data_IF_058812824566
#
_entry.id   IF_058812824566
#
_cell.length_a   1.000
_cell.length_b   1.000
_cell.length_c   1.000
_cell.angle_alpha   90.00
_cell.angle_beta   90.00
_cell.angle_gamma   90.00
#
_symmetry.space_group_name_H-M   'P 1'
#
loop_
_entity.id
_entity.type
_entity.pdbx_description
1 polymer ?
#
# COMPACT_ATOMS: atom_id res chain seq x y z
N UNK A 1 -2.90 -14.46 -34.97
CA UNK A 1 -2.09 -13.70 -35.55
C UNK A 1 -1.55 -12.64 -35.25
N UNK A 2 -1.21 -12.21 -33.72
CA UNK A 2 -1.51 -10.96 -33.08
C UNK A 2 -0.08 -10.77 -33.23
N UNK A 3 0.43 -9.95 -34.21
CA UNK A 3 1.73 -9.61 -34.26
C UNK A 3 2.39 -8.37 -33.09
N UNK A 4 3.73 -8.32 -32.94
CA UNK A 4 4.36 -7.67 -32.03
C UNK A 4 4.62 -5.94 -31.68
N UNK A 5 3.19 -5.03 -31.28
CA UNK A 5 3.21 -3.67 -30.82
C UNK A 5 3.55 -3.10 -30.08
N UNK A 6 3.84 -3.95 -29.11
CA UNK A 6 4.48 -3.08 -27.54
C UNK A 6 5.73 -3.47 -27.13
N UNK A 7 6.95 -3.57 -28.35
CA UNK A 7 7.84 -3.57 -27.60
C UNK A 7 9.19 -3.04 -28.38
N UNK A 8 8.43 -1.39 -28.36
CA UNK A 8 9.57 -0.65 -29.35
C UNK A 8 9.74 0.82 -28.73
N UNK A 9 8.55 0.97 -28.03
CA UNK A 9 8.72 2.15 -27.45
C UNK A 9 9.04 2.71 -26.21
N UNK A 10 9.53 1.58 -25.57
CA UNK A 10 9.99 1.69 -24.11
C UNK A 10 11.54 1.69 -23.89
N UNK A 11 12.64 1.89 -24.85
CA UNK A 11 14.05 1.37 -24.95
C UNK A 11 14.56 2.14 -25.73
N UNK A 12 14.30 3.31 -26.32
CA UNK A 12 14.51 4.36 -26.57
C UNK A 12 15.99 5.29 -25.80
N UNK A 13 17.17 5.27 -26.24
CA UNK A 13 18.03 5.91 -26.17
C UNK A 13 17.75 6.40 -24.81
N UNK A 14 18.79 6.07 -23.74
CA UNK A 14 19.07 6.80 -22.16
C UNK A 14 20.06 7.82 -22.53
N UNK A 15 19.78 8.48 -23.40
CA UNK A 15 20.52 9.82 -23.17
C UNK A 15 20.04 10.89 -21.84
N UNK A 16 21.19 11.07 -21.29
CA UNK A 16 21.12 11.86 -19.84
C UNK A 16 19.59 12.38 -19.85
N UNK A 17 18.73 12.13 -18.97
CA UNK A 17 17.66 12.13 -18.58
C UNK A 17 17.70 14.16 -18.33
N UNK A 18 17.86 15.17 -19.13
CA UNK A 18 18.05 16.12 -19.06
C UNK A 18 16.81 16.71 -18.31
N UNK A 19 16.44 17.62 -17.30
CA UNK A 19 15.40 18.00 -16.51
C UNK A 19 14.91 19.08 -17.16
N UNK A 20 14.53 18.75 -18.13
CA UNK A 20 13.87 19.89 -19.14
C UNK A 20 12.78 20.65 -19.20
N UNK A 21 11.70 19.68 -18.39
CA UNK A 21 10.47 20.01 -18.21
C UNK A 21 10.38 20.32 -16.51
N UNK A 22 10.79 20.87 -16.17
CA UNK A 22 11.05 21.48 -14.55
C UNK A 22 9.25 22.71 -14.92
N UNK A 23 9.46 23.20 -15.49
CA UNK A 23 8.64 23.76 -16.12
C UNK A 23 7.57 23.79 -16.31
N UNK A 24 6.98 22.44 -16.89
CA UNK A 24 6.05 21.92 -16.95
C UNK A 24 5.54 21.15 -15.75
N UNK A 25 6.44 20.32 -14.82
CA UNK A 25 5.67 19.97 -13.46
C UNK A 25 5.34 21.02 -12.41
N UNK A 26 6.22 22.27 -12.51
CA UNK A 26 5.86 23.59 -11.87
C UNK A 26 4.62 23.63 -12.30
N UNK A 27 4.64 24.19 -13.56
CA UNK A 27 2.83 24.84 -13.37
C UNK A 27 2.02 23.76 -13.80
N UNK A 28 2.09 22.41 -13.38
CA UNK A 28 1.42 21.34 -13.29
C UNK A 28 0.67 21.56 -11.93
N UNK A 29 1.96 21.77 -10.74
CA UNK A 29 1.81 21.60 -9.23
C UNK A 29 1.02 22.92 -8.83
N UNK A 30 1.43 24.04 -9.82
CA UNK A 30 0.37 25.46 -9.64
C UNK A 30 -1.15 25.14 -9.71
N UNK A 31 -0.73 24.82 -11.06
CA UNK A 31 -2.75 24.85 -11.76
C UNK A 31 -3.34 23.41 -11.13
N UNK A 32 -2.78 22.50 -10.11
CA UNK A 32 -3.89 21.59 -9.60
C UNK A 32 -3.77 21.58 -7.74
N UNK A 33 -2.54 22.99 -7.59
CA UNK A 33 -2.71 22.94 -5.92
C UNK A 33 -4.27 23.26 -5.42
N UNK A 34 -4.74 22.68 -4.11
CA UNK A 34 -5.74 23.79 -4.07
C UNK A 34 -5.56 24.99 -3.09
N UNK A 35 -6.07 25.84 -3.65
CA UNK A 35 -6.50 27.24 -2.67
C UNK A 35 -7.77 27.49 -2.20
N UNK A 36 -8.20 28.38 -1.21
CA UNK A 36 -9.75 28.50 -1.19
C UNK A 36 -10.43 28.86 -2.12
N UNK A 37 -10.02 29.35 -3.47
CA UNK A 37 -10.29 29.92 -4.04
C UNK A 37 -11.09 28.98 -5.22
N UNK A 38 -9.94 28.14 -5.65
CA UNK A 38 -10.30 27.20 -6.46
C UNK A 38 -11.00 25.85 -6.18
N UNK A 39 -11.31 25.93 -4.44
CA UNK A 39 -12.45 24.90 -4.22
C UNK A 39 -13.58 25.40 -3.99
N UNK A 40 -13.55 26.99 -3.48
CA UNK A 40 -14.72 27.57 -4.34
C UNK A 40 -15.53 28.06 -5.49
N UNK A 41 -14.52 27.87 -6.43
CA UNK A 41 -15.29 28.00 -7.90
C UNK A 41 -15.23 26.94 -8.37
N UNK A 42 -14.54 25.33 -7.76
CA UNK A 42 -15.15 24.45 -8.16
C UNK A 42 -16.46 24.10 -8.45
N UNK A 43 -16.59 23.45 -9.76
CA UNK A 43 -18.51 23.00 -10.19
C UNK A 43 -18.09 21.65 -9.57
N UNK A 44 -17.28 20.85 -9.29
CA UNK A 44 -17.23 19.69 -9.34
C UNK A 44 -17.95 19.04 -7.45
N UNK A 45 -18.91 18.04 -7.90
CA UNK A 45 -20.29 17.60 -6.87
C UNK A 45 -19.31 15.96 -7.40
N UNK A 46 -19.60 15.69 -5.68
CA UNK A 46 -18.90 14.06 -5.96
C UNK A 46 -19.84 13.13 -5.61
N UNK A 47 -19.98 12.00 -7.00
CA UNK A 47 -21.01 11.10 -7.16
C UNK A 47 -21.11 10.02 -6.18
N UNK A 48 -21.78 10.08 -4.75
CA UNK A 48 -21.71 9.50 -3.87
C UNK A 48 -22.31 7.86 -3.91
N UNK A 49 -23.32 8.31 -5.32
CA UNK A 49 -24.04 6.74 -5.82
C UNK A 49 -22.92 5.73 -6.14
N UNK A 50 -21.99 6.66 -6.82
CA UNK A 50 -20.50 5.83 -7.56
C UNK A 50 -19.63 5.42 -6.29
N UNK A 51 -19.31 5.99 -5.49
CA UNK A 51 -18.70 5.53 -4.37
C UNK A 51 -17.51 4.29 -4.85
N UNK A 52 -16.65 3.65 -4.80
CA UNK A 52 -15.69 2.76 -4.66
C UNK A 52 -15.95 2.11 -3.41
N UNK A 53 -16.35 1.17 -3.26
CA UNK A 53 -16.22 0.07 -2.20
C UNK A 53 -14.88 0.32 -1.51
N UNK A 54 -14.75 0.39 0.24
CA UNK A 54 -13.37 1.11 0.74
C UNK A 54 -12.23 -0.33 0.94
N UNK A 55 -12.73 -1.62 0.33
CA UNK A 55 -12.04 -2.92 0.50
C UNK A 55 -12.27 -3.92 -1.05
N UNK A 56 -10.99 -4.09 -1.38
CA UNK A 56 -11.29 -5.15 -1.97
C UNK A 56 -10.92 -6.67 -2.00
N UNK A 57 -12.09 -7.51 -1.74
CA UNK A 57 -12.02 -8.91 -1.08
C UNK A 57 -12.53 -10.02 -2.19
N UNK A 58 -11.95 -10.86 -1.98
CA UNK A 58 -11.89 -11.83 -3.19
C UNK A 58 -12.75 -13.16 -2.14
N UNK A 59 -14.15 -13.03 -1.79
CA UNK A 59 -14.83 -13.35 -1.03
C UNK A 59 -15.49 -15.14 -1.45
N UNK A 60 -14.87 -15.60 -2.37
CA UNK A 60 -15.03 -17.01 -2.66
C UNK A 60 -13.52 -17.80 -2.20
N UNK A 61 -12.58 -16.58 -1.79
CA UNK A 61 -11.02 -17.52 -1.13
C UNK A 61 -11.30 -17.26 0.10
N UNK A 62 -10.91 -18.89 0.55
CA UNK A 62 -10.67 -18.87 2.40
C UNK A 62 -9.27 -17.83 2.82
N UNK A 63 -9.98 -16.90 4.12
CA UNK A 63 -8.59 -16.33 4.61
C UNK A 63 -8.09 -17.28 5.72
N UNK A 64 -6.56 -16.88 5.01
CA UNK A 64 -5.34 -17.39 5.80
C UNK A 64 -4.95 -16.13 6.60
N UNK A 65 -5.66 -16.40 8.39
CA UNK A 65 -5.62 -15.37 9.32
C UNK A 65 -3.76 -14.45 9.32
N UNK A 66 -3.67 -13.64 9.71
CA UNK A 66 -2.95 -13.21 10.13
C UNK A 66 -2.95 -12.22 11.39
N UNK A 67 -1.27 -12.68 12.11
CA UNK A 67 -2.05 -11.76 13.61
C UNK A 67 -2.03 -10.53 13.92
N UNK A 68 -3.46 -9.88 14.65
CA UNK A 68 -3.81 -8.72 15.26
C UNK A 68 -2.76 -8.20 16.21
N UNK A 69 -2.78 -8.66 16.89
CA UNK A 69 -2.12 -8.12 18.16
C UNK A 69 -0.34 -8.79 18.47
N UNK A 70 0.42 -7.67 17.25
CA UNK A 70 1.27 -7.64 16.83
C UNK A 70 2.36 -6.91 18.22
N UNK A 71 2.98 -8.08 18.90
CA UNK A 71 3.89 -7.82 20.38
C UNK A 71 4.80 -6.09 19.72
N UNK A 72 4.70 -5.36 20.55
CA UNK A 72 5.48 -4.41 21.06
C UNK A 72 6.81 -4.32 20.61
N UNK A 73 7.79 -3.85 19.37
CA UNK A 73 9.02 -3.63 19.14
C UNK A 73 10.11 -3.51 20.48
N UNK A 74 9.08 -3.01 21.43
CA UNK A 74 10.13 -2.20 22.65
C UNK A 74 11.03 -1.27 22.47
N UNK A 75 11.26 -0.45 20.74
CA UNK A 75 11.84 0.26 20.30
C UNK A 75 11.66 1.80 20.33
N UNK A 76 11.53 3.02 21.12
CA UNK A 76 11.10 4.21 20.60
C UNK A 76 11.05 4.79 19.13
N UNK A 77 9.66 5.24 18.59
CA UNK A 77 9.73 5.37 17.56
C UNK A 77 10.98 6.10 16.86
N UNK A 78 11.33 7.53 17.96
CA UNK A 78 12.49 8.25 17.19
C UNK A 78 13.77 7.98 16.82
N UNK A 79 13.66 6.77 18.27
CA UNK A 79 15.38 5.76 18.07
C UNK A 79 14.95 5.01 17.45
N UNK A 80 14.49 4.37 16.58
CA UNK A 80 13.70 3.68 15.00
C UNK A 80 14.53 4.21 14.30
N UNK A 81 14.22 5.50 13.83
CA UNK A 81 13.79 6.82 13.05
C UNK A 81 15.87 7.04 13.17
N UNK A 82 16.27 7.50 14.04
CA UNK A 82 17.57 7.59 14.53
C UNK A 82 18.41 7.31 14.41
N UNK A 83 18.34 5.56 14.58
CA UNK A 83 18.91 4.45 14.14
C UNK A 83 19.30 3.94 13.27
N UNK A 84 17.91 3.77 11.88
CA UNK A 84 18.16 3.35 10.75
C UNK A 84 19.03 3.80 9.55
N UNK A 85 19.94 4.84 9.75
CA UNK A 85 21.20 4.53 9.19
C UNK A 85 22.36 3.96 9.79
N UNK A 86 22.04 3.25 11.60
CA UNK A 86 23.53 2.85 12.07
C UNK A 86 23.13 1.21 12.22
N UNK A 87 21.85 0.76 11.45
CA UNK A 87 21.22 -0.69 11.79
C UNK A 87 21.69 -1.34 10.12
N UNK A 88 21.86 -0.13 9.19
CA UNK A 88 22.27 -0.45 8.08
C UNK A 88 23.69 -0.91 8.01
N UNK A 89 24.54 -0.46 8.67
CA UNK A 89 26.08 -0.44 9.22
C UNK A 89 26.76 -1.80 9.72
N UNK A 90 25.40 -2.11 10.94
CA UNK A 90 25.78 -3.22 11.94
C UNK A 90 24.62 -4.15 11.23
N UNK A 91 25.37 -5.11 10.77
CA UNK A 91 24.49 -6.55 10.53
C UNK A 91 24.77 -7.17 11.55
N UNK A 92 23.84 -6.95 12.57
CA UNK A 92 23.13 -7.52 13.55
C UNK A 92 22.55 -8.28 13.28
N UNK A 93 23.32 -9.69 12.30
CA UNK A 93 22.60 -11.01 12.48
C UNK A 93 21.93 -11.54 13.71
N UNK A 94 21.06 -11.47 13.92
CA UNK A 94 19.72 -11.95 14.37
C UNK A 94 19.15 -12.97 13.40
N UNK A 95 19.77 -13.67 12.89
CA UNK A 95 18.90 -14.81 11.51
C UNK A 95 17.11 -14.81 12.17
N UNK A 96 16.73 -13.81 12.06
CA UNK A 96 14.94 -13.63 12.32
C UNK A 96 14.43 -14.28 10.94
N UNK A 97 14.28 -15.36 11.19
CA UNK A 97 13.30 -16.34 9.83
C UNK A 97 12.19 -16.01 9.88
N UNK A 98 12.65 -15.58 8.52
CA UNK A 98 11.10 -14.76 7.85
C UNK A 98 9.55 -15.41 8.10
N UNK A 99 8.93 -15.47 8.74
CA UNK A 99 7.82 -15.74 8.81
C UNK A 99 6.69 -15.57 8.68
N UNK A 100 5.32 -16.19 9.18
CA UNK A 100 3.81 -15.58 8.90
C UNK A 100 4.36 -14.55 10.00
N UNK A 101 4.17 -14.41 11.03
CA UNK A 101 4.45 -13.45 12.05
C UNK A 101 5.05 -12.24 11.83
N UNK A 102 6.22 -12.09 11.11
CA UNK A 102 6.99 -11.16 10.62
C UNK A 102 6.11 -10.43 9.41
N UNK A 103 6.01 -11.27 8.38
CA UNK A 103 5.07 -10.75 7.17
C UNK A 103 3.80 -10.56 8.27
N UNK A 104 2.83 -10.67 8.37
CA UNK A 104 1.53 -10.14 9.28
C UNK A 104 2.09 -8.58 10.14
N UNK A 105 3.61 -8.43 10.58
CA UNK A 105 4.05 -6.97 11.28
C UNK A 105 3.85 -6.02 9.76
N UNK A 106 4.66 -6.64 8.91
CA UNK A 106 5.16 -6.09 7.58
C UNK A 106 3.91 -5.29 7.05
N UNK A 107 2.97 -6.27 7.02
CA UNK A 107 1.41 -6.17 6.36
C UNK A 107 0.75 -5.21 7.07
N UNK A 108 0.74 -5.38 7.95
CA UNK A 108 -0.13 -4.34 8.88
C UNK A 108 0.29 -2.85 9.51
N UNK A 109 1.38 -2.74 9.34
CA UNK A 109 2.29 -1.42 9.59
C UNK A 109 2.34 -0.88 8.02
N UNK A 110 2.32 -1.47 7.25
CA UNK A 110 2.44 -0.53 6.12
C UNK A 110 1.16 -0.04 5.39
N UNK A 111 -0.05 -1.30 5.09
CA UNK A 111 -1.28 -1.04 4.85
C UNK A 111 -2.06 -1.55 5.46
N UNK A 112 -2.13 -1.97 7.07
CA UNK A 112 -3.68 -2.93 7.90
C UNK A 112 -4.39 -1.06 8.62
N UNK A 113 -5.18 -1.92 9.10
CA UNK A 113 -6.47 -1.01 9.37
C UNK A 113 -5.55 -0.94 10.64
N UNK A 114 -5.69 0.76 11.58
CA UNK A 114 -4.85 1.20 12.50
C UNK A 114 -6.09 1.99 13.37
N UNK A 115 -7.02 2.28 12.90
CA UNK A 115 -7.86 2.44 13.51
C UNK A 115 -9.61 3.05 12.75
N UNK A 116 -10.63 2.61 13.71
CA UNK A 116 -12.02 2.52 13.32
C UNK A 116 -12.59 3.75 13.60
N UNK A 117 -13.24 4.90 13.02
CA UNK A 117 -14.23 5.39 14.04
C UNK A 117 -15.59 5.22 13.12
N UNK A 118 -16.41 5.44 13.55
CA UNK A 118 -18.28 5.21 13.82
C UNK A 118 -18.84 6.60 13.57
N UNK A 119 -19.42 6.89 12.94
CA UNK A 119 -19.82 8.18 12.54
C UNK A 119 -21.69 8.03 13.49
N UNK A 120 -22.26 9.38 13.65
CA UNK A 120 -23.51 9.58 13.85
C UNK A 120 -24.26 8.78 12.18
N UNK A 121 -25.36 8.28 12.00
CA UNK A 121 -25.87 8.43 10.70
C UNK A 121 -25.31 6.89 10.27
N UNK A 122 -24.07 6.09 10.58
CA UNK A 122 -24.17 4.88 10.59
C UNK A 122 -23.05 4.65 9.82
N UNK A 123 -22.25 5.33 9.38
CA UNK A 123 -20.99 5.04 8.17
C UNK A 123 -19.91 4.41 9.38
N UNK A 124 -18.97 3.36 9.22
CA UNK A 124 -17.92 3.14 9.46
C UNK A 124 -17.12 3.65 8.67
N UNK A 125 -15.86 4.13 9.23
CA UNK A 125 -14.43 4.47 8.50
C UNK A 125 -13.59 3.91 9.47
N UNK A 126 -12.63 3.43 8.04
CA UNK A 126 -11.58 3.31 8.73
C UNK A 126 -10.05 3.16 8.31
N UNK A 127 -9.25 3.80 9.12
CA UNK A 127 -7.70 4.36 9.12
C UNK A 127 -7.08 3.54 8.44
N UNK A 128 -6.19 3.52 7.62
CA UNK A 128 -5.37 2.78 6.99
C UNK A 128 -3.59 3.22 7.48
N UNK A 129 -2.61 2.23 7.74
CA UNK A 129 -1.33 2.89 7.94
C UNK A 129 -0.22 3.86 7.01
N UNK A 130 -1.39 3.53 5.13
CA UNK A 130 -0.85 4.74 4.57
C UNK A 130 -1.59 6.03 4.41
N UNK A 131 -0.80 6.93 4.17
CA UNK A 131 -1.69 8.29 3.78
C UNK A 131 -2.47 8.23 2.48
N UNK A 132 -3.52 8.98 2.61
CA UNK A 132 -4.39 8.56 1.02
C UNK A 132 -5.41 9.88 0.95
N UNK A 133 -5.49 9.75 -0.29
CA UNK A 133 -6.75 11.44 -0.18
C UNK A 133 -7.89 10.75 -0.41
N UNK A 134 -7.98 11.84 0.16
CA UNK A 134 -10.00 10.98 0.45
C UNK A 134 -10.44 9.75 1.17
N UNK A 135 -9.53 9.17 2.18
CA UNK A 135 -9.35 8.06 2.56
C UNK A 135 -10.07 6.83 1.43
N UNK A 136 -9.75 7.08 0.08
CA UNK A 136 -10.13 6.20 -0.65
C UNK A 136 -9.43 5.13 -0.64
N UNK A 137 -8.11 4.95 -0.22
CA UNK A 137 -7.53 3.56 -0.20
C UNK A 137 -7.39 2.84 -1.40
N UNK A 138 -6.91 3.50 -2.27
CA UNK A 138 -7.11 2.65 -3.84
C UNK A 138 -5.75 2.20 -4.71
N UNK A 139 -5.23 1.69 -3.40
CA UNK A 139 -3.58 0.64 -3.07
C UNK A 139 -4.05 -0.51 -2.80
N UNK A 140 -3.89 -1.69 -3.20
CA UNK A 140 -3.79 -2.91 -3.21
C UNK A 140 -2.68 -3.70 -2.67
N UNK A 141 -2.26 -4.07 -1.71
CA UNK A 141 -1.16 -5.30 -1.47
C UNK A 141 -1.53 -6.43 -1.90
N UNK A 142 -0.53 -7.29 -2.85
CA UNK A 142 -0.39 -8.42 -4.13
C UNK A 142 1.38 -8.61 -2.67
N UNK A 143 1.31 -9.72 -2.69
CA UNK A 143 2.53 -10.61 -2.70
C UNK A 143 3.05 -11.78 -3.26
N UNK A 144 3.93 -12.66 -3.81
CA UNK A 144 4.64 -13.27 -4.40
C UNK A 144 5.56 -13.77 -3.13
N UNK A 145 5.18 -15.04 -2.49
CA UNK A 145 5.37 -15.73 -1.46
C UNK A 145 6.97 -17.00 -2.31
N UNK A 146 7.64 -17.52 -1.90
CA UNK A 146 8.37 -18.51 -1.67
C UNK A 146 7.57 -19.42 -0.77
N UNK A 147 7.80 -20.25 -0.28
CA UNK A 147 7.06 -21.22 0.97
C UNK A 147 7.99 -20.91 1.95
N UNK A 148 7.35 -20.74 2.74
CA UNK A 148 7.57 -20.45 4.49
C UNK A 148 7.44 -21.63 5.32
N UNK A 149 7.76 -21.89 6.51
CA UNK A 149 7.04 -22.66 7.38
C UNK A 149 5.24 -22.78 7.48
N UNK A 150 4.93 -21.86 7.39
CA UNK A 150 3.07 -21.80 7.94
C UNK A 150 2.39 -20.74 6.61
N UNK A 151 2.93 -20.49 5.58
CA UNK A 151 2.44 -20.29 4.53
C UNK A 151 2.82 -20.96 3.24
N UNK A 152 2.69 -21.83 2.25
CA UNK A 152 2.92 -22.47 1.05
C UNK A 152 3.48 -21.08 0.09
N UNK A 153 4.16 -21.61 -1.21
CA UNK A 153 4.46 -20.98 -1.78
C UNK A 153 3.03 -20.32 -3.31
N UNK A 154 3.23 -19.02 -3.28
CA UNK A 154 1.96 -18.52 -3.60
C UNK A 154 2.09 -16.92 -4.11
N UNK A 155 0.52 -16.83 -4.66
CA UNK A 155 0.28 -15.30 -5.12
C UNK A 155 -0.80 -14.85 -4.20
N UNK A 156 -0.50 -13.86 -3.23
CA UNK A 156 -1.58 -13.54 -2.02
C UNK A 156 -1.95 -12.18 -2.62
N UNK A 157 -3.37 -12.06 -1.82
CA UNK A 157 -3.88 -10.51 -1.75
C UNK A 157 -3.86 -10.37 0.12
N UNK A 158 -3.20 -9.16 0.23
CA UNK A 158 -3.76 -8.59 1.59
C UNK A 158 -5.28 -8.37 1.77
N UNK A 159 -5.92 -8.84 2.42
CA UNK A 159 -6.96 -8.50 2.63
C UNK A 159 -6.81 -7.38 4.15
N UNK A 160 -6.84 -6.18 4.43
CA UNK A 160 -6.63 -5.26 5.44
C UNK A 160 -8.10 -5.53 6.20
N UNK A 161 -9.28 -5.60 5.77
CA UNK A 161 -10.78 -5.92 6.45
C UNK A 161 -10.88 -6.89 7.83
N UNK A 162 -9.96 -7.78 7.12
CA UNK A 162 -10.18 -9.11 7.80
C UNK A 162 -8.63 -9.58 8.69
N UNK A 163 -7.95 -8.87 8.12
CA UNK A 163 -6.28 -8.63 8.90
C UNK A 163 -5.64 -10.48 8.15
N UNK A 164 -6.21 -10.65 6.93
CA UNK A 164 -6.18 -11.77 6.58
C UNK A 164 -4.99 -11.85 4.88
N UNK A 165 -4.52 -13.24 4.33
CA UNK A 165 -4.43 -13.29 3.27
C UNK A 165 -5.59 -14.01 2.28
N UNK A 166 -5.36 -13.56 1.28
CA UNK A 166 -6.29 -14.48 0.04
C UNK A 166 -4.90 -15.06 -0.90
N UNK A 167 -5.11 -16.56 -0.98
CA UNK A 167 -4.17 -17.18 -2.00
C UNK A 167 -4.87 -17.30 -3.51
N UNK A 168 -4.58 -16.20 -4.23
CA UNK A 168 -4.83 -15.98 -5.79
C UNK A 168 -4.32 -17.03 -6.83
N UNK A 169 -3.17 -17.68 -6.06
CA UNK A 169 -2.36 -18.67 -6.64
C UNK A 169 -1.50 -19.53 -6.16
N UNK A 170 -1.77 -21.19 -5.72
CA UNK A 170 -0.57 -21.65 -5.18
C UNK A 170 0.75 -21.88 -6.15
N UNK A 171 1.50 -22.31 -5.66
CA UNK A 171 3.04 -22.65 -6.47
C UNK A 171 3.46 -21.51 -6.82
N UNK A 172 4.93 -21.84 -7.44
CA UNK A 172 6.20 -20.96 -7.77
C UNK A 172 5.35 -20.47 -8.95
#
# INVERSE_FOLDING_TARGET
AAGPIFRQHFFGDRGAMSNRDIEAVLKYHEDTKHSEWSVRASQHTLDWDNQPTPFKVYRDLEPIPLLRDLPDSGVPALEAIAGANAVAAQKTQQDQVFNLTVLSRILQLSAGITKTRNYPGGGKHCFRAYANTGALHHVDLYLIAGELSDLPAGIYHFDPQDSALRCLREGD
#
